data_IF_930861291076
#
_entry.id   IF_930861291076
#
_cell.length_a   1.000
_cell.length_b   1.000
_cell.length_c   1.000
_cell.angle_alpha   90.00
_cell.angle_beta   90.00
_cell.angle_gamma   90.00
#
_symmetry.space_group_name_H-M   'P 1'
#
loop_
_entity.id
_entity.type
_entity.pdbx_description
1 polymer ?
#
# COMPACT_ATOMS: atom_id res chain seq x y z
N UNK A 1 42.27 -16.53 -22.87
CA UNK A 1 41.66 -17.45 -21.22
C UNK A 1 40.96 -15.96 -20.65
N UNK A 2 40.14 -15.70 -20.99
CA UNK A 2 39.37 -14.45 -19.92
C UNK A 2 38.14 -14.66 -19.73
N UNK A 3 37.73 -16.20 -19.84
CA UNK A 3 36.26 -16.32 -19.45
C UNK A 3 35.94 -16.48 -17.90
N UNK A 4 36.47 -16.88 -16.61
CA UNK A 4 36.24 -16.96 -15.31
C UNK A 4 35.39 -15.37 -14.58
N UNK A 5 36.11 -15.01 -15.07
CA UNK A 5 36.52 -12.75 -14.46
C UNK A 5 34.55 -12.80 -14.79
N UNK A 6 33.98 -12.40 -15.93
CA UNK A 6 32.93 -12.28 -16.12
C UNK A 6 31.62 -13.12 -15.11
N UNK A 7 31.80 -14.47 -15.03
CA UNK A 7 31.16 -15.35 -14.40
C UNK A 7 31.14 -14.65 -13.53
N UNK A 8 31.98 -14.36 -12.09
CA UNK A 8 32.15 -13.98 -11.00
C UNK A 8 31.91 -12.50 -10.70
N UNK A 9 31.71 -11.73 -11.86
CA UNK A 9 31.11 -10.32 -11.38
C UNK A 9 29.76 -10.24 -11.65
N UNK A 10 29.16 -11.84 -12.28
CA UNK A 10 27.56 -11.61 -12.60
C UNK A 10 27.03 -12.58 -11.22
N UNK A 11 27.98 -13.11 -10.91
CA UNK A 11 26.92 -13.92 -9.57
C UNK A 11 27.30 -12.95 -8.65
N UNK A 12 28.28 -11.74 -8.18
CA UNK A 12 28.25 -10.91 -7.31
C UNK A 12 27.21 -10.15 -7.12
N UNK A 13 26.44 -9.69 -8.68
CA UNK A 13 25.97 -8.47 -8.76
C UNK A 13 24.39 -9.48 -8.19
N UNK A 14 24.19 -10.68 -8.79
CA UNK A 14 23.17 -11.59 -8.16
C UNK A 14 23.09 -11.58 -6.67
N UNK A 15 23.86 -11.85 -6.03
CA UNK A 15 23.68 -11.98 -4.59
C UNK A 15 23.33 -10.54 -4.03
N UNK A 16 23.07 -9.61 -4.24
CA UNK A 16 22.73 -8.21 -3.78
C UNK A 16 21.62 -8.22 -3.61
N UNK A 17 20.62 -8.57 -4.76
CA UNK A 17 19.42 -8.75 -4.57
C UNK A 17 18.51 -9.64 -3.63
N UNK A 18 18.92 -10.12 -3.05
CA UNK A 18 18.51 -11.27 -1.69
C UNK A 18 18.30 -10.39 -0.42
N UNK A 19 18.17 -9.43 -0.18
CA UNK A 19 18.16 -9.15 1.47
C UNK A 19 17.07 -8.86 1.68
N UNK A 20 16.53 -9.78 2.45
CA UNK A 20 15.03 -9.51 3.16
C UNK A 20 14.94 -8.42 3.20
N UNK A 21 13.87 -7.11 3.11
CA UNK A 21 13.85 -6.15 3.42
C UNK A 21 13.41 -6.18 4.91
N UNK A 22 14.26 -5.65 5.43
CA UNK A 22 13.98 -5.58 6.94
C UNK A 22 12.77 -4.56 6.98
N UNK A 23 11.78 -5.09 7.92
CA UNK A 23 10.97 -3.83 8.28
C UNK A 23 11.19 -3.28 9.34
N UNK A 24 11.85 -1.57 9.20
CA UNK A 24 11.97 -0.78 10.22
C UNK A 24 10.80 -0.38 10.67
N UNK A 25 10.79 0.30 11.87
CA UNK A 25 9.79 1.14 12.31
C UNK A 25 10.44 2.43 11.35
N UNK A 26 9.47 3.03 11.25
CA UNK A 26 8.91 4.53 10.45
C UNK A 26 8.44 5.12 11.24
N UNK A 27 8.43 6.97 11.15
CA UNK A 27 7.81 7.39 12.10
C UNK A 27 6.88 8.51 10.90
N UNK A 28 5.85 8.22 11.15
CA UNK A 28 4.70 8.85 10.65
C UNK A 28 3.74 10.01 11.18
N UNK A 29 3.48 11.00 10.33
CA UNK A 29 2.47 11.96 11.26
C UNK A 29 1.34 12.40 9.59
N UNK A 30 0.14 12.68 10.24
CA UNK A 30 -0.71 12.72 9.70
C UNK A 30 -0.85 14.83 9.66
N UNK A 31 -0.54 14.90 7.99
CA UNK A 31 -0.59 16.71 7.93
C UNK A 31 -1.83 16.99 7.53
N UNK A 32 -2.86 16.26 6.75
CA UNK A 32 -3.89 16.61 6.17
C UNK A 32 -5.27 15.19 5.82
N UNK A 33 -5.98 14.91 6.31
CA UNK A 33 -6.97 14.19 6.14
C UNK A 33 -7.68 14.12 4.46
N UNK A 34 -7.60 14.97 3.94
CA UNK A 34 -7.95 15.12 2.73
C UNK A 34 -9.05 16.24 2.84
N UNK A 35 -9.54 16.66 1.07
CA UNK A 35 -9.47 17.44 0.93
C UNK A 35 -11.74 17.08 1.27
N UNK A 36 -11.86 16.08 1.27
CA UNK A 36 -13.73 15.50 0.72
C UNK A 36 -13.67 15.23 2.48
N UNK A 37 -15.13 15.54 2.68
CA UNK A 37 -15.57 15.39 4.28
C UNK A 37 -16.96 14.97 3.93
N UNK A 38 -17.18 13.64 4.16
CA UNK A 38 -18.76 12.86 3.94
C UNK A 38 -19.18 12.51 5.89
N UNK A 39 -20.51 13.15 5.97
CA UNK A 39 -21.27 12.53 7.03
C UNK A 39 -19.75 12.91 8.01
N UNK A 40 -18.97 14.07 8.33
CA UNK A 40 -18.40 14.71 9.22
C UNK A 40 -17.15 14.07 9.27
N UNK A 41 -16.52 12.78 8.83
CA UNK A 41 -15.34 12.45 8.62
C UNK A 41 -14.45 12.45 7.43
N UNK A 42 -13.83 12.80 7.45
CA UNK A 42 -12.62 12.74 6.03
C UNK A 42 -12.75 11.80 5.12
N UNK A 43 -12.68 11.56 4.20
CA UNK A 43 -12.10 10.42 3.20
C UNK A 43 -11.58 10.84 1.79
N UNK A 44 -11.32 10.47 1.19
CA UNK A 44 -10.59 10.03 -0.02
C UNK A 44 -8.94 9.87 0.67
N UNK A 45 -8.14 10.20 -0.38
CA UNK A 45 -6.86 9.99 0.31
C UNK A 45 -6.17 11.14 1.61
N UNK A 46 -5.40 10.52 2.24
CA UNK A 46 -5.22 11.48 3.24
C UNK A 46 -3.44 11.86 2.95
N UNK A 47 -2.80 12.83 3.13
CA UNK A 47 -1.61 13.35 2.88
C UNK A 47 -1.06 12.78 4.27
N UNK A 48 0.12 11.84 4.71
CA UNK A 48 1.20 11.79 5.71
C UNK A 48 2.51 12.22 5.54
N UNK A 49 3.39 12.34 6.39
CA UNK A 49 4.75 12.50 6.54
C UNK A 49 5.35 11.19 6.96
N UNK A 50 5.97 10.79 5.99
CA UNK A 50 6.64 9.21 6.21
C UNK A 50 8.20 9.56 6.44
N UNK A 51 9.17 9.56 7.59
CA UNK A 51 10.62 9.53 7.74
C UNK A 51 10.54 11.00 6.96
N UNK A 52 9.93 11.70 7.12
CA UNK A 52 10.51 13.43 6.76
C UNK A 52 10.00 13.83 5.43
N UNK A 53 9.37 12.46 4.39
CA UNK A 53 8.77 12.61 3.03
C UNK A 53 7.41 12.74 3.12
N UNK A 54 6.48 13.42 2.65
CA UNK A 54 4.93 13.61 1.72
C UNK A 54 4.62 12.00 0.87
N UNK A 55 3.48 11.52 1.77
CA UNK A 55 3.14 10.48 0.78
C UNK A 55 1.80 10.63 0.82
N UNK A 56 0.70 10.09 -0.30
CA UNK A 56 -0.82 9.77 0.00
C UNK A 56 -0.71 8.44 0.50
N UNK A 57 -2.09 8.63 0.98
CA UNK A 57 -2.16 6.86 1.88
C UNK A 57 -3.84 7.30 1.54
N UNK A 58 -4.77 5.75 1.99
CA UNK A 58 -5.59 5.99 1.93
C UNK A 58 -5.87 4.70 3.55
N UNK A 59 -6.97 4.90 4.19
CA UNK A 59 -7.13 4.49 5.71
C UNK A 59 -8.31 3.80 5.21
N UNK A 60 -7.58 2.36 5.88
CA UNK A 60 -8.90 1.20 5.85
C UNK A 60 -9.32 0.90 7.37
N UNK A 61 -9.57 1.52 8.45
CA UNK A 61 -9.69 1.82 9.54
C UNK A 61 -10.57 2.88 9.97
N UNK A 62 -11.77 2.49 10.71
CA UNK A 62 -12.84 3.09 10.99
C UNK A 62 -12.93 3.29 12.12
N UNK A 63 -12.07 2.35 13.18
CA UNK A 63 -12.02 2.19 14.69
C UNK A 63 -11.81 3.11 15.66
N UNK A 64 -10.36 3.59 15.22
CA UNK A 64 -9.54 4.99 15.43
C UNK A 64 -9.35 5.68 14.62
N UNK A 65 -9.39 7.22 15.97
CA UNK A 65 -9.50 8.34 15.38
C UNK A 65 -8.33 8.89 15.41
N UNK A 66 -8.04 9.79 14.09
CA UNK A 66 -6.63 10.57 14.07
C UNK A 66 -6.88 11.68 13.59
N UNK A 67 -5.86 12.66 14.66
CA UNK A 67 -5.87 14.22 13.89
C UNK A 67 -4.89 14.93 13.09
N UNK A 68 -5.34 15.73 12.88
CA UNK A 68 -4.19 16.32 12.24
C UNK A 68 -2.61 17.08 13.07
N UNK A 69 -1.78 16.57 12.80
CA UNK A 69 -0.34 16.64 13.85
C UNK A 69 0.13 15.68 14.34
N UNK A 70 -1.32 14.44 14.78
CA UNK A 70 -0.80 13.19 15.35
C UNK A 70 0.57 12.35 14.59
N UNK A 71 1.49 12.26 15.61
CA UNK A 71 3.06 11.31 15.00
C UNK A 71 2.54 9.96 15.70
N UNK A 72 3.39 8.73 14.80
CA UNK A 72 3.09 7.45 15.46
C UNK A 72 4.49 6.88 14.87
N UNK A 73 4.82 5.80 15.58
CA UNK A 73 5.73 4.64 14.60
C UNK A 73 4.37 3.53 14.07
N UNK A 74 5.11 3.13 12.67
CA UNK A 74 4.87 2.21 11.73
C UNK A 74 5.53 1.36 11.42
N UNK A 75 5.23 0.35 11.27
CA UNK A 75 5.77 -0.65 10.17
C UNK A 75 5.30 -1.02 8.48
N UNK A 76 6.12 -0.13 7.74
CA UNK A 76 5.55 -0.68 6.25
C UNK A 76 5.78 -1.97 5.86
N UNK A 77 5.05 -2.88 4.85
CA UNK A 77 4.89 -4.41 4.46
C UNK A 77 4.21 -4.04 3.14
N UNK A 78 4.89 -4.58 2.21
CA UNK A 78 3.75 -5.32 1.04
C UNK A 78 3.09 -5.69 0.82
N UNK A 79 1.93 -5.39 0.53
CA UNK A 79 0.73 -6.31 0.61
C UNK A 79 0.91 -7.19 -0.44
N UNK A 80 1.21 -8.35 0.63
CA UNK A 80 1.09 -9.72 -0.09
C UNK A 80 0.61 -11.04 1.23
N UNK A 81 0.47 -12.11 0.19
CA UNK A 81 -0.08 -13.29 1.26
C UNK A 81 0.36 -13.21 2.80
N UNK A 82 1.71 -13.42 2.81
CA UNK A 82 2.82 -13.84 3.77
C UNK A 82 2.79 -12.69 4.48
N UNK A 83 2.27 -11.19 4.56
CA UNK A 83 2.15 -10.47 5.35
C UNK A 83 0.93 -10.04 5.73
N UNK A 84 -0.46 -10.31 5.57
CA UNK A 84 -1.35 -10.37 6.01
C UNK A 84 -1.74 -10.70 7.13
N UNK A 85 -0.99 -11.33 8.24
CA UNK A 85 -0.98 -11.14 9.83
C UNK A 85 -0.09 -10.80 10.85
N UNK A 86 0.73 -9.88 9.51
CA UNK A 86 1.18 -8.27 10.23
C UNK A 86 0.58 -7.11 10.16
N UNK A 87 -1.09 -6.99 9.04
CA UNK A 87 -1.45 -6.16 9.71
C UNK A 87 -2.67 -5.78 10.69
N UNK A 88 -3.72 -5.24 10.26
CA UNK A 88 -4.24 -4.69 11.64
C UNK A 88 -5.32 -6.10 11.70
N UNK A 89 -6.34 -5.50 10.49
CA UNK A 89 -7.23 -7.00 10.70
C UNK A 89 -7.14 -8.35 9.71
N UNK A 90 -5.57 -8.32 9.41
CA UNK A 90 -5.44 -9.98 9.34
C UNK A 90 -4.44 -10.52 10.37
N UNK A 91 -4.60 -9.54 11.42
CA UNK A 91 -4.00 -10.25 12.66
C UNK A 91 -4.48 -11.11 13.70
N UNK A 92 -4.53 -11.96 13.47
CA UNK A 92 -5.05 -13.17 14.71
C UNK A 92 -5.52 -12.25 16.05
N UNK A 93 -4.67 -11.94 16.70
CA UNK A 93 -4.77 -11.19 18.02
C UNK A 93 -5.79 -9.68 18.03
N UNK A 94 -6.13 -9.50 16.80
CA UNK A 94 -7.02 -8.24 16.60
C UNK A 94 -8.50 -8.68 16.86
N UNK A 95 -8.79 -8.42 17.91
CA UNK A 95 -10.53 -7.92 18.45
C UNK A 95 -11.54 -7.81 17.28
N UNK A 96 -10.86 -7.13 15.55
CA UNK A 96 -11.59 -6.41 14.78
C UNK A 96 -10.97 -7.53 13.31
N UNK A 97 -10.35 -8.40 13.88
CA UNK A 97 -10.01 -9.49 12.43
C UNK A 97 -10.92 -9.58 11.50
N UNK A 98 -10.94 -9.01 10.51
CA UNK A 98 -11.74 -9.85 9.47
C UNK A 98 -11.67 -10.86 9.18
N UNK A 99 -13.36 -11.13 8.82
CA UNK A 99 -13.82 -12.44 8.14
C UNK A 99 -13.15 -13.21 7.63
N UNK A 100 -12.69 -12.66 6.60
CA UNK A 100 -11.82 -13.22 5.32
C UNK A 100 -10.58 -12.40 5.08
N UNK A 101 -9.60 -11.90 6.12
CA UNK A 101 -8.61 -10.85 5.52
C UNK A 101 -7.97 -10.94 4.18
N UNK A 102 -7.90 -12.20 3.31
CA UNK A 102 -7.33 -12.50 1.83
C UNK A 102 -8.31 -11.32 1.13
N UNK A 103 -9.70 -11.63 1.18
CA UNK A 103 -10.64 -11.56 0.76
C UNK A 103 -10.60 -9.35 0.85
N UNK A 104 -10.59 -9.30 2.07
CA UNK A 104 -10.68 -7.86 2.43
C UNK A 104 -9.80 -6.90 1.56
N UNK A 105 -8.45 -7.55 2.07
CA UNK A 105 -7.56 -6.37 1.80
C UNK A 105 -7.51 -6.39 0.14
N UNK A 106 -7.99 -7.69 -0.60
CA UNK A 106 -7.87 -7.59 -1.88
C UNK A 106 -8.42 -6.61 -2.53
N UNK A 107 -9.75 -6.85 -2.29
CA UNK A 107 -10.79 -5.79 -2.27
C UNK A 107 -10.89 -4.39 -1.86
N UNK A 108 -10.25 -3.87 -0.60
CA UNK A 108 -9.50 -2.81 -0.12
C UNK A 108 -8.43 -2.07 -1.21
N UNK A 109 -7.61 -2.86 -1.67
CA UNK A 109 -6.51 -2.39 -2.52
C UNK A 109 -7.16 -1.78 -3.53
N UNK A 110 -8.42 -2.66 -4.43
CA UNK A 110 -9.20 -2.32 -5.63
C UNK A 110 -9.55 -1.18 -5.32
N UNK A 111 -10.40 -0.97 -4.53
CA UNK A 111 -11.03 0.05 -4.26
C UNK A 111 -10.23 1.55 -3.77
N UNK A 112 -9.07 1.43 -3.20
CA UNK A 112 -7.56 2.19 -3.34
C UNK A 112 -7.35 2.48 -4.69
N UNK A 113 -7.38 1.67 -5.09
CA UNK A 113 -6.80 2.00 -6.59
C UNK A 113 -7.91 3.15 -7.58
N UNK A 114 -9.03 2.94 -7.45
CA UNK A 114 -9.76 3.82 -8.14
C UNK A 114 -10.12 5.84 -7.41
N UNK A 115 -9.27 5.76 -6.21
CA UNK A 115 -8.92 6.80 -6.09
C UNK A 115 -7.99 7.98 -6.95
N UNK A 116 -7.36 6.89 -8.28
CA UNK A 116 -6.40 7.46 -8.57
C UNK A 116 -7.25 7.67 -10.61
N UNK A 117 -8.45 7.56 -10.15
CA UNK A 117 -8.92 7.37 -11.73
C UNK A 117 -10.18 7.99 -11.67
N UNK A 118 -11.19 7.71 -10.62
CA UNK A 118 -12.31 8.18 -10.41
C UNK A 118 -12.74 9.38 -9.88
N UNK A 119 -13.45 10.44 -10.19
CA UNK A 119 -13.91 11.54 -9.47
C UNK A 119 -13.66 11.72 -8.18
N UNK A 120 -13.33 12.80 -7.69
CA UNK A 120 -13.80 13.25 -6.49
C UNK A 120 -14.98 13.20 -5.57
N UNK A 121 -16.19 13.34 -6.43
CA UNK A 121 -17.25 12.73 -6.06
C UNK A 121 -17.93 11.78 -5.70
N UNK A 122 -16.88 10.70 -5.92
CA UNK A 122 -17.23 9.03 -5.61
C UNK A 122 -16.09 8.70 -4.93
N UNK A 123 -15.01 9.31 -4.14
CA UNK A 123 -14.28 9.10 -3.25
C UNK A 123 -15.06 9.26 -1.62
N UNK A 124 -15.94 9.56 -1.32
CA UNK A 124 -16.71 8.99 -0.32
C UNK A 124 -17.39 7.86 0.36
N UNK A 125 -17.68 7.78 -0.93
CA UNK A 125 -19.02 6.41 -1.30
C UNK A 125 -17.51 5.34 -1.25
N UNK A 126 -16.41 5.24 -2.06
CA UNK A 126 -15.40 4.63 -2.54
C UNK A 126 -14.71 4.29 -0.93
N UNK A 127 -14.59 4.86 -0.28
CA UNK A 127 -13.86 4.82 1.37
C UNK A 127 -15.01 4.55 2.45
N UNK A 128 -16.11 4.69 2.19
CA UNK A 128 -16.84 3.83 3.05
C UNK A 128 -16.61 2.86 2.90
N UNK A 129 -16.84 2.29 1.46
CA UNK A 129 -16.99 1.02 1.12
C UNK A 129 -15.93 -0.02 1.68
N UNK A 130 -14.39 0.44 1.62
CA UNK A 130 -13.42 0.58 1.75
C UNK A 130 -13.66 0.20 3.92
N UNK A 131 -13.80 0.98 4.38
CA UNK A 131 -14.49 0.87 5.56
C UNK A 131 -15.17 -0.35 6.12
N UNK A 132 -16.64 -0.77 5.39
CA UNK A 132 -17.27 -0.97 5.15
C UNK A 132 -16.68 -3.00 5.60
N UNK A 133 -15.62 -3.27 4.67
CA UNK A 133 -14.54 -4.61 3.89
C UNK A 133 -14.16 -4.79 5.48
N UNK A 134 -13.92 -3.84 6.37
CA UNK A 134 -13.00 -4.43 8.07
C UNK A 134 -13.97 -4.21 8.90
N UNK A 135 -15.00 -3.53 9.15
CA UNK A 135 -16.09 -3.05 9.90
C UNK A 135 -17.47 -2.86 9.59
N UNK A 136 -18.27 -4.12 9.77
CA UNK A 136 -19.22 -4.61 9.18
C UNK A 136 -20.83 -3.32 10.01
N UNK A 137 -19.65 -2.74 10.96
CA UNK A 137 -20.33 -1.74 11.65
C UNK A 137 -20.84 -0.29 10.85
N UNK A 138 -19.86 -0.26 10.25
CA UNK A 138 -20.03 1.00 9.11
C UNK A 138 -21.17 0.87 7.73
N UNK A 139 -21.80 -0.23 7.65
CA UNK A 139 -23.13 -0.28 7.01
C UNK A 139 -24.25 0.26 7.84
N UNK A 140 -24.25 0.74 8.89
CA UNK A 140 -25.21 1.70 9.63
C UNK A 140 -24.86 3.09 9.78
N UNK A 141 -23.66 3.38 8.88
CA UNK A 141 -23.38 4.83 9.42
C UNK A 141 -23.54 5.94 8.78
N UNK A 142 -24.18 6.90 8.76
CA UNK A 142 -24.84 8.05 8.01
C UNK A 142 -24.10 8.42 6.82
N UNK A 143 -22.99 8.10 6.80
CA UNK A 143 -22.14 8.17 5.32
C UNK A 143 -22.12 6.92 4.43
N UNK A 144 -22.48 5.65 4.67
CA UNK A 144 -21.94 4.78 4.14
C UNK A 144 -23.52 4.34 3.38
N UNK A 145 -23.67 4.97 1.66
CA UNK A 145 -24.61 5.35 1.16
C UNK A 145 -24.85 4.20 0.10
N UNK A 146 -25.69 4.14 -0.96
CA UNK A 146 -26.10 3.26 -1.64
C UNK A 146 -25.18 2.98 -2.80
N UNK A 147 -24.20 3.94 -3.17
CA UNK A 147 -23.34 4.24 -3.91
C UNK A 147 -22.11 3.56 -2.99
N UNK A 148 -21.75 3.11 -2.22
CA UNK A 148 -20.81 2.63 -0.79
C UNK A 148 -21.08 1.25 -0.83
N UNK A 149 -22.11 0.78 -0.97
CA UNK A 149 -22.77 -0.58 -1.23
C UNK A 149 -22.15 -1.12 -2.47
N UNK A 150 -22.84 0.11 -3.60
CA UNK A 150 -22.82 -0.80 -4.85
C UNK A 150 -21.22 -0.84 -4.85
N UNK A 151 -19.97 -0.20 -4.41
CA UNK A 151 -18.44 0.07 -4.78
C UNK A 151 -18.18 -1.67 -3.70
N UNK A 152 -18.50 -1.82 -2.72
CA UNK A 152 -18.15 -3.53 -2.03
C UNK A 152 -18.48 -4.39 -2.59
N UNK A 153 -20.29 -3.88 -3.48
CA UNK A 153 -20.49 -5.50 -4.19
C UNK A 153 -19.87 -5.71 -5.42
N UNK A 154 -18.96 -4.66 -6.24
CA UNK A 154 -18.56 -4.53 -7.16
C UNK A 154 -16.91 -5.26 -6.79
N UNK A 155 -16.43 -4.65 -5.72
CA UNK A 155 -15.08 -5.51 -5.19
C UNK A 155 -15.10 -6.87 -5.17
N UNK A 156 -16.44 -7.69 -4.39
CA UNK A 156 -16.91 -8.57 -3.73
C UNK A 156 -16.87 -9.53 -5.34
N UNK A 157 -17.63 -8.81 -6.52
CA UNK A 157 -18.17 -9.85 -7.34
C UNK A 157 -16.53 -9.98 -8.23
N UNK A 158 -15.96 -8.89 -8.42
CA UNK A 158 -14.42 -9.26 -9.29
C UNK A 158 -13.53 -10.23 -8.43
N UNK A 159 -13.29 -10.04 -6.88
CA UNK A 159 -12.94 -10.81 -6.13
C UNK A 159 -13.10 -12.83 -6.32
N UNK A 160 -14.52 -12.78 -6.83
CA UNK A 160 -14.87 -13.90 -5.98
C UNK A 160 -15.39 -14.84 -7.81
N UNK A 161 -15.15 -13.94 -8.60
CA UNK A 161 -15.15 -13.90 -10.06
C UNK A 161 -13.70 -14.24 -10.56
N UNK A 162 -12.79 -14.32 -9.61
CA UNK A 162 -11.31 -14.28 -9.87
C UNK A 162 -10.69 -13.05 -10.74
N UNK A 163 -11.32 -12.14 -10.80
CA UNK A 163 -10.89 -10.89 -12.01
C UNK A 163 -9.54 -10.09 -11.24
N UNK A 164 -9.69 -9.89 -9.97
CA UNK A 164 -8.68 -9.37 -9.13
C UNK A 164 -8.47 -10.16 -7.89
N UNK A 165 -6.56 -9.93 -7.58
CA UNK A 165 -6.18 -11.23 -6.82
C UNK A 165 -5.81 -10.10 -6.14
N UNK A 166 -4.84 -10.49 -4.95
CA UNK A 166 -3.70 -10.16 -4.35
C UNK A 166 -2.69 -9.46 -4.86
N UNK A 167 -2.05 -10.81 -5.69
CA UNK A 167 -0.86 -10.25 -6.59
C UNK A 167 -0.72 -8.95 -7.22
N UNK A 168 -2.07 -8.23 -7.96
CA UNK A 168 -2.08 -7.53 -8.87
C UNK A 168 -1.58 -6.34 -8.19
N UNK A 169 -1.69 -6.54 -6.67
CA UNK A 169 -2.01 -5.19 -5.48
C UNK A 169 -0.18 -5.29 -4.72
N UNK A 170 0.41 -6.60 -5.57
CA UNK A 170 1.87 -6.37 -4.89
C UNK A 170 2.67 -5.05 -4.65
N UNK A 171 2.72 -4.46 -5.50
CA UNK A 171 3.66 -2.90 -5.12
C UNK A 171 2.79 -1.83 -4.37
N UNK A 172 1.08 -2.24 -3.45
CA UNK A 172 1.13 -1.08 -2.58
C UNK A 172 1.92 -1.83 -1.49
N UNK A 173 2.00 -0.60 -0.51
CA UNK A 173 2.19 -0.96 1.03
C UNK A 173 1.36 -0.57 1.97
N UNK A 174 1.07 -1.52 3.28
CA UNK A 174 0.47 -1.38 4.01
C UNK A 174 0.94 -0.62 5.82
N UNK A 175 0.39 0.22 6.03
CA UNK A 175 1.25 1.27 6.91
C UNK A 175 0.97 0.59 8.60
N UNK A 176 0.97 -0.24 8.88
CA UNK A 176 0.98 -0.49 9.97
C UNK A 176 1.01 -0.09 11.42
N UNK A 177 0.26 0.29 12.65
CA UNK A 177 0.54 0.91 13.58
C UNK A 177 1.42 -0.08 14.83
N UNK A 178 2.21 0.64 15.22
CA UNK A 178 2.94 -0.46 16.04
C UNK A 178 2.83 -0.99 17.77
N UNK A 179 1.78 0.18 17.77
CA UNK A 179 1.11 0.24 18.98
C UNK A 179 -0.78 0.69 18.63
N UNK A 180 -1.47 -0.32 18.85
CA UNK A 180 -2.72 0.52 18.81
C UNK A 180 -3.22 0.33 19.91
N UNK A 181 -3.85 1.72 20.37
CA UNK A 181 -4.24 1.62 22.13
C UNK A 181 -5.93 1.03 21.60
N UNK A 182 -6.70 0.14 22.72
CA UNK A 182 -7.63 -0.37 23.02
C UNK A 182 -9.07 0.66 23.04
N UNK A 183 -8.64 1.88 23.08
CA UNK A 183 -9.67 2.94 23.30
C UNK A 183 -10.52 3.70 22.53
N UNK A 184 -10.17 3.06 20.81
CA UNK A 184 -10.64 3.63 19.69
C UNK A 184 -9.59 4.90 19.68
N UNK A 185 -8.77 5.31 20.54
CA UNK A 185 -7.92 6.88 19.88
C UNK A 185 -6.81 5.96 19.32
N UNK A 186 -6.15 6.18 18.29
CA UNK A 186 -4.91 6.15 18.16
C UNK A 186 -4.50 6.02 16.68
N UNK A 187 -3.44 5.82 16.39
CA UNK A 187 -3.01 5.27 14.74
C UNK A 187 -3.88 4.38 13.95
N UNK A 188 -4.38 4.55 12.72
CA UNK A 188 -5.14 3.70 11.66
C UNK A 188 -4.13 3.31 11.15
N UNK A 189 -4.51 2.12 10.47
CA UNK A 189 -3.66 1.53 9.13
C UNK A 189 -4.36 2.54 7.77
N UNK A 190 -3.37 2.34 7.11
CA UNK A 190 -3.29 2.97 5.83
C UNK A 190 -2.53 2.20 4.37
N UNK A 191 -3.50 1.96 3.23
CA UNK A 191 -2.83 1.73 2.11
C UNK A 191 -1.84 2.78 1.66
N UNK A 192 -0.64 2.71 1.02
CA UNK A 192 -0.29 3.00 0.32
C UNK A 192 -0.35 3.10 -0.96
N UNK A 193 0.19 4.41 -1.90
CA UNK A 193 -0.27 3.80 -3.42
C UNK A 193 1.08 3.08 -3.64
N UNK A 194 1.41 2.40 -4.83
CA UNK A 194 3.20 2.10 -5.35
C UNK A 194 3.40 3.63 -5.75
N UNK A 195 4.25 3.92 -5.26
CA UNK A 195 5.23 5.06 -5.96
C UNK A 195 5.73 4.38 -7.05
N UNK A 196 6.04 5.12 -8.19
CA UNK A 196 6.83 4.39 -9.32
C UNK A 196 8.23 4.62 -8.81
N UNK A 197 8.81 3.64 -9.27
CA UNK A 197 9.51 2.83 -9.18
C UNK A 197 10.92 3.83 -9.57
N UNK A 198 12.00 4.68 -8.90
CA UNK A 198 12.20 5.60 -9.47
C UNK A 198 13.35 5.59 -10.40
N UNK A 199 13.36 6.72 -11.46
CA UNK A 199 13.95 6.10 -12.74
C UNK A 199 15.36 6.16 -12.47
N UNK A 200 15.73 5.44 -11.50
CA UNK A 200 17.36 4.92 -11.05
C UNK A 200 17.26 3.23 -11.30
N UNK A 201 16.20 2.58 -11.85
CA UNK A 201 16.73 1.58 -12.73
C UNK A 201 16.69 1.28 -14.17
N UNK A 202 15.93 2.45 -14.79
CA UNK A 202 16.03 2.42 -15.89
C UNK A 202 17.45 3.27 -16.18
N UNK A 203 17.70 4.65 -15.20
CA UNK A 203 19.62 5.22 -15.31
C UNK A 203 20.43 4.05 -15.00
N UNK A 204 20.20 3.43 -13.80
CA UNK A 204 21.30 2.03 -14.03
C UNK A 204 20.95 0.90 -15.23
N UNK A 205 19.99 0.39 -16.15
CA UNK A 205 19.93 -0.29 -17.11
C UNK A 205 20.13 0.35 -18.09
N UNK A 206 20.08 1.42 -18.40
CA UNK A 206 20.61 2.80 -19.39
C UNK A 206 22.32 2.89 -19.41
N UNK A 207 22.76 2.83 -17.85
CA UNK A 207 24.39 3.02 -17.47
C UNK A 207 25.17 1.87 -18.00
N UNK A 208 24.57 0.65 -17.46
CA UNK A 208 25.20 -0.42 -17.98
C UNK A 208 25.14 -1.23 -19.22
N UNK A 209 23.76 -0.71 -20.29
CA UNK A 209 23.85 -1.01 -21.49
C UNK A 209 25.14 -0.01 -21.96
N UNK A 210 24.93 1.13 -21.58
CA UNK A 210 26.26 1.89 -22.58
C UNK A 210 28.16 1.92 -22.25
N UNK A 211 27.87 1.15 -21.17
CA UNK A 211 29.46 0.47 -20.71
C UNK A 211 29.67 -1.19 -21.45
N UNK A 212 28.03 -1.75 -21.76
CA UNK A 212 28.31 -2.96 -22.76
C UNK A 212 28.65 -2.68 -23.94
N UNK A 213 28.19 -1.51 -24.19
CA UNK A 213 28.18 -1.09 -25.95
C UNK A 213 29.14 -0.29 -26.17
N UNK A 214 29.81 0.32 -25.10
CA UNK A 214 31.46 0.81 -25.05
C UNK A 214 32.44 -0.19 -25.54
N UNK A 215 32.53 -1.23 -24.45
CA UNK A 215 33.66 -2.70 -24.07
C UNK A 215 33.75 -3.06 -25.51
N UNK A 216 31.73 -3.47 -25.92
CA UNK A 216 31.92 -4.17 -27.29
C UNK A 216 32.83 -3.40 -28.12
N UNK A 217 32.35 -2.08 -28.53
CA UNK A 217 33.05 -1.69 -29.34
C UNK A 217 34.53 -0.92 -29.54
N UNK A 218 35.13 -0.92 -28.12
CA UNK A 218 36.86 -0.93 -28.02
C UNK A 218 37.43 -2.51 -28.42
N UNK A 219 36.56 -3.53 -28.63
CA UNK A 219 37.23 -4.86 -28.92
C UNK A 219 37.15 -5.13 -30.24
N UNK A 220 36.79 -4.50 -30.98
CA UNK A 220 36.04 -3.78 -32.61
C UNK A 220 37.47 -3.33 -33.35
N UNK A 221 37.85 -2.55 -32.46
CA UNK A 221 39.08 -1.72 -33.05
C UNK A 221 40.16 -1.94 -32.78
N UNK A 222 40.81 -3.25 -31.89
CA UNK A 222 41.49 -3.39 -32.24
C UNK A 222 42.11 -5.14 -32.62
#
# INVERSE_FOLDING_TARGET
MQRPLILLVALSLAGFFMMPASSLAISVTLLNGGNVVQSGVFVGPYQLRVDGNPLSAVCDDFYHDLFVGDTWTATARPLTKVNLQFFEFGNPANPHLAVNPMASYTEAAYLTSLFLTHPQADWGAIHFAIWGLFDPAVSNASGYTADAAAWANQAATLYTGGQITLAQFAGYQVLTANLIPPDGRGPQEFFVFPTPEPGTLLLFATGLGLLVYGWWRGQRAA
#
